data_IF_183239978204
#
_entry.id   IF_183239978204
#
_cell.length_a   1.000
_cell.length_b   1.000
_cell.length_c   1.000
_cell.angle_alpha   90.00
_cell.angle_beta   90.00
_cell.angle_gamma   90.00
#
_symmetry.space_group_name_H-M   'P 1'
#
loop_
_entity.id
_entity.type
_entity.pdbx_description
1 polymer ?
#
# COMPACT_ATOMS: atom_id res chain seq x y z
N UNK A 1 31.15 -3.86 25.11
CA UNK A 1 30.99 -2.97 24.60
C UNK A 1 30.12 -2.31 23.32
N UNK A 2 30.78 -3.24 21.96
CA UNK A 2 30.08 -3.24 20.58
C UNK A 2 28.92 -3.77 20.75
N UNK A 3 28.83 -5.06 21.58
CA UNK A 3 27.72 -6.06 21.63
C UNK A 3 26.43 -4.99 21.81
N UNK A 4 26.43 -3.97 23.23
CA UNK A 4 25.23 -3.80 23.61
C UNK A 4 24.99 -2.44 22.39
N UNK A 5 25.64 -1.97 21.66
CA UNK A 5 25.69 -1.00 20.98
C UNK A 5 24.78 -1.76 19.51
N UNK A 6 25.25 -2.74 19.63
CA UNK A 6 24.43 -3.20 18.23
C UNK A 6 22.77 -3.79 18.76
N UNK A 7 23.43 -4.32 20.15
CA UNK A 7 21.66 -4.90 20.55
C UNK A 7 20.81 -3.32 20.65
N UNK A 8 21.27 -2.32 21.14
CA UNK A 8 20.55 -0.97 20.92
C UNK A 8 20.19 -0.47 19.72
N UNK A 9 21.03 -0.82 18.45
CA UNK A 9 20.41 -0.29 17.04
C UNK A 9 19.55 -1.11 16.79
N UNK A 10 19.03 -2.94 17.18
CA UNK A 10 18.74 -3.07 17.14
C UNK A 10 16.99 -2.80 17.49
N UNK A 11 17.12 -2.93 18.57
CA UNK A 11 15.93 -2.69 19.57
C UNK A 11 15.75 -1.14 19.06
N UNK A 12 15.99 -0.30 18.66
CA UNK A 12 15.75 0.64 17.91
C UNK A 12 15.16 1.04 16.75
N UNK A 13 15.91 0.46 15.72
CA UNK A 13 15.57 0.98 14.41
C UNK A 13 14.70 -0.95 13.90
N UNK A 14 14.85 -1.52 14.63
CA UNK A 14 14.53 -2.85 14.04
C UNK A 14 13.09 -3.64 14.03
N UNK A 15 12.29 -2.38 15.11
CA UNK A 15 11.09 -3.35 15.63
C UNK A 15 10.12 -1.56 15.33
N UNK A 16 10.13 -0.55 14.40
CA UNK A 16 9.87 0.46 14.11
C UNK A 16 9.09 0.75 13.22
N UNK A 17 8.33 -0.66 12.41
CA UNK A 17 7.24 -0.88 11.87
C UNK A 17 6.06 -0.70 12.21
N UNK A 18 5.16 0.26 11.30
CA UNK A 18 4.03 -0.22 11.71
C UNK A 18 2.97 -1.53 11.56
N UNK A 19 2.25 -1.81 12.65
CA UNK A 19 1.95 -3.25 12.66
C UNK A 19 0.95 -3.38 11.61
N UNK A 20 0.25 -2.46 10.77
CA UNK A 20 -0.93 -2.43 9.74
C UNK A 20 0.17 -3.03 8.47
N UNK A 21 0.99 -2.10 8.77
CA UNK A 21 1.97 -2.62 7.86
C UNK A 21 3.07 -4.27 7.51
N UNK A 22 3.16 -4.33 8.78
CA UNK A 22 3.82 -5.56 8.64
C UNK A 22 2.96 -6.79 8.18
N UNK A 23 1.23 -6.71 9.59
CA UNK A 23 0.36 -7.87 9.08
C UNK A 23 -0.26 -7.84 7.28
N UNK A 24 -0.08 -6.29 6.61
CA UNK A 24 -0.58 -6.57 5.51
C UNK A 24 0.03 -7.30 4.70
N UNK A 25 1.99 -6.73 4.53
CA UNK A 25 2.78 -7.47 3.77
C UNK A 25 3.01 -8.71 4.17
N UNK A 26 2.67 -9.42 5.28
CA UNK A 26 2.53 -10.82 5.54
C UNK A 26 1.58 -11.43 5.16
N UNK A 27 0.58 -11.36 4.46
CA UNK A 27 -0.79 -11.42 3.95
C UNK A 27 -0.71 -11.59 2.33
N UNK A 28 -0.65 -12.68 1.47
CA UNK A 28 -1.35 -12.86 0.15
C UNK A 28 -2.39 -12.38 0.23
N UNK A 29 -2.50 -11.71 -0.80
CA UNK A 29 -3.46 -11.11 -1.41
C UNK A 29 -4.08 -11.23 -2.47
N UNK A 30 -5.53 -11.02 -3.10
CA UNK A 30 -6.40 -11.68 -3.90
C UNK A 30 -7.06 -10.07 -5.28
N UNK A 31 -5.98 -10.75 -6.09
CA UNK A 31 -6.33 -9.34 -7.40
C UNK A 31 -7.63 -8.93 -7.83
N UNK A 32 -8.31 -10.38 -7.75
CA UNK A 32 -10.14 -10.29 -8.04
C UNK A 32 -10.38 -9.70 -7.12
N UNK A 33 -10.56 -9.66 -5.77
CA UNK A 33 -11.07 -8.86 -4.48
C UNK A 33 -10.35 -7.53 -4.48
N UNK A 34 -9.43 -6.87 -4.81
CA UNK A 34 -8.80 -5.96 -5.20
C UNK A 34 -9.06 -4.88 -6.04
N UNK A 35 -9.55 -5.40 -7.77
CA UNK A 35 -10.08 -4.93 -7.89
C UNK A 35 -11.61 -4.22 -8.05
N UNK A 36 -12.27 -5.32 -7.18
CA UNK A 36 -13.61 -5.32 -6.87
C UNK A 36 -13.84 -3.78 -5.84
N UNK A 37 -12.63 -3.91 -4.82
CA UNK A 37 -11.81 -2.60 -3.51
C UNK A 37 -11.66 -1.44 -4.97
N UNK A 38 -11.38 -1.50 -5.83
CA UNK A 38 -10.78 -0.48 -6.56
C UNK A 38 -12.04 0.05 -6.98
N UNK A 39 -12.80 -0.33 -7.70
CA UNK A 39 -13.79 -0.13 -8.42
C UNK A 39 -14.90 0.85 -7.53
N UNK A 40 -14.98 0.56 -6.38
CA UNK A 40 -15.67 1.00 -5.49
C UNK A 40 -15.51 2.27 -4.84
N UNK A 41 -14.21 1.94 -4.93
CA UNK A 41 -13.23 3.20 -3.97
C UNK A 41 -12.44 4.56 -4.54
N UNK A 42 -12.27 3.80 -6.01
CA UNK A 42 -10.63 4.13 -6.74
C UNK A 42 -11.21 5.18 -7.87
N UNK A 43 -11.75 4.43 -8.84
CA UNK A 43 -12.32 4.90 -10.12
C UNK A 43 -12.82 6.38 -10.52
N UNK A 44 -12.95 6.68 -9.20
CA UNK A 44 -13.36 8.04 -9.54
C UNK A 44 -12.42 9.07 -9.83
N UNK A 45 -11.40 9.16 -9.31
CA UNK A 45 -10.07 9.62 -9.36
C UNK A 45 -9.16 9.29 -9.97
N UNK A 46 -8.93 7.85 -10.16
CA UNK A 46 -7.99 6.68 -11.20
C UNK A 46 -8.72 6.21 -12.50
N UNK A 47 -9.74 6.70 -12.75
CA UNK A 47 -10.41 6.07 -13.87
C UNK A 47 -10.33 4.46 -13.63
N UNK A 48 -11.39 3.99 -14.42
CA UNK A 48 -11.94 2.67 -14.43
C UNK A 48 -10.89 1.58 -14.37
N UNK A 49 -10.00 2.22 -15.66
CA UNK A 49 -9.23 1.17 -15.81
C UNK A 49 -7.69 1.67 -15.30
N UNK A 50 -7.73 2.45 -14.12
CA UNK A 50 -6.63 2.43 -13.15
C UNK A 50 -5.83 3.67 -14.08
N UNK A 51 -6.21 4.17 -15.40
CA UNK A 51 -5.42 5.12 -16.47
C UNK A 51 -5.13 6.32 -15.86
N UNK A 52 -5.74 6.88 -15.01
CA UNK A 52 -5.77 7.99 -14.16
C UNK A 52 -6.82 9.05 -14.66
N UNK A 53 -7.07 10.28 -13.95
CA UNK A 53 -8.11 10.97 -14.25
C UNK A 53 -8.16 12.20 -13.08
N UNK A 54 -8.11 12.47 -12.17
CA UNK A 54 -7.92 13.51 -11.37
C UNK A 54 -6.89 12.75 -10.47
N UNK A 55 -6.71 12.05 -9.81
CA UNK A 55 -5.31 11.55 -10.25
C UNK A 55 -4.66 10.42 -11.34
N UNK A 56 -3.37 10.15 -10.30
CA UNK A 56 -2.35 9.44 -11.71
C UNK A 56 -2.89 8.56 -12.12
N UNK A 57 -2.20 8.01 -13.53
CA UNK A 57 -2.11 6.56 -13.64
C UNK A 57 -1.48 5.72 -12.88
N UNK A 58 -1.86 4.69 -12.17
CA UNK A 58 -1.46 3.50 -11.45
C UNK A 58 -0.56 2.55 -12.16
N UNK A 59 -0.65 2.27 -13.60
CA UNK A 59 -0.42 1.16 -13.93
C UNK A 59 1.30 0.52 -13.08
N UNK A 60 1.94 1.39 -13.70
CA UNK A 60 3.62 1.52 -12.78
C UNK A 60 3.76 2.22 -11.85
N UNK A 61 2.46 1.92 -10.82
CA UNK A 61 2.75 2.36 -9.64
C UNK A 61 3.69 1.51 -8.30
N UNK A 62 3.53 0.04 -8.80
CA UNK A 62 4.20 -0.99 -8.10
C UNK A 62 5.54 -0.88 -9.03
N UNK A 63 5.70 -0.62 -9.71
CA UNK A 63 7.37 -0.26 -10.11
C UNK A 63 8.21 0.83 -9.23
N UNK A 64 7.50 2.06 -9.44
CA UNK A 64 7.70 3.36 -9.11
C UNK A 64 8.04 3.61 -7.59
N UNK A 65 7.16 2.30 -6.76
CA UNK A 65 6.93 2.80 -5.57
C UNK A 65 6.85 1.51 -4.54
N UNK A 66 7.57 1.81 -3.47
CA UNK A 66 7.50 0.31 -2.45
C UNK A 66 6.01 0.11 -2.41
N UNK A 67 5.75 -1.07 -2.01
CA UNK A 67 4.17 -1.86 -1.15
C UNK A 67 4.13 -0.76 -0.09
N UNK A 68 4.91 -0.67 1.04
CA UNK A 68 5.01 -0.30 2.57
C UNK A 68 4.69 1.42 1.53
N UNK A 69 5.55 2.75 0.91
CA UNK A 69 4.66 3.74 -0.10
C UNK A 69 3.42 3.64 -0.10
N UNK A 70 2.73 2.49 -1.58
CA UNK A 70 1.62 2.85 -1.69
C UNK A 70 0.45 2.54 -0.05
N UNK A 71 0.93 1.27 1.05
CA UNK A 71 0.00 1.34 2.10
C UNK A 71 0.02 2.32 2.54
N UNK A 72 0.95 3.30 2.87
CA UNK A 72 1.01 4.86 3.48
C UNK A 72 -0.12 5.60 3.09
N UNK A 73 0.13 5.92 1.39
CA UNK A 73 -0.55 6.58 0.77
C UNK A 73 -2.26 6.29 0.70
N UNK A 74 -2.62 5.34 1.07
CA UNK A 74 -4.09 5.13 0.61
C UNK A 74 -4.79 4.99 2.28
N UNK A 75 -3.99 4.53 3.14
CA UNK A 75 -4.03 4.28 4.46
C UNK A 75 -4.50 6.00 5.00
N UNK A 76 -3.08 6.71 5.01
CA UNK A 76 -3.33 8.19 5.45
C UNK A 76 -3.67 9.30 4.65
N UNK A 77 -3.88 9.19 3.46
CA UNK A 77 -3.73 9.79 2.52
C UNK A 77 -3.35 11.24 2.19
N UNK A 78 -1.32 11.08 1.81
CA UNK A 78 -0.40 11.79 2.32
C UNK A 78 -0.26 12.68 0.91
N UNK A 79 -1.35 12.78 -0.03
CA UNK A 79 -1.21 13.23 -1.19
C UNK A 79 -2.45 13.98 -1.63
N UNK A 80 -3.15 15.09 -0.78
CA UNK A 80 -4.41 15.44 -1.14
C UNK A 80 -4.46 16.23 -2.38
N UNK A 81 -5.52 15.84 -3.19
CA UNK A 81 -7.07 15.75 -2.80
C UNK A 81 -6.97 14.31 -2.18
N UNK A 82 -6.56 13.29 -2.69
CA UNK A 82 -6.60 11.86 -2.46
C UNK A 82 -7.24 11.69 -0.74
N UNK A 83 -8.13 11.01 -0.68
CA UNK A 83 -8.29 11.10 1.31
C UNK A 83 -7.68 9.65 1.85
N UNK A 84 -8.07 9.59 2.91
CA UNK A 84 -7.39 8.32 3.97
C UNK A 84 -8.47 7.16 3.71
N UNK A 85 -8.30 6.24 3.77
CA UNK A 85 -8.79 5.12 3.87
C UNK A 85 -8.91 4.16 4.95
N UNK A 86 -10.01 3.58 5.58
CA UNK A 86 -10.05 2.70 6.51
C UNK A 86 -10.60 1.19 6.43
N UNK A 87 -9.30 0.57 6.20
CA UNK A 87 -9.51 -0.72 5.27
C UNK A 87 -8.91 -1.87 6.59
N UNK A 88 -8.99 -3.06 6.28
CA UNK A 88 -8.70 -3.59 6.54
C UNK A 88 -7.00 -4.70 6.13
N UNK A 89 -5.76 -5.22 6.81
CA UNK A 89 -4.85 -5.90 6.42
C UNK A 89 -5.41 -6.37 4.89
N UNK A 90 -5.61 -7.37 4.94
CA UNK A 90 -6.59 -8.22 4.35
C UNK A 90 -6.84 -7.69 2.73
N UNK A 91 -7.55 -6.39 3.38
CA UNK A 91 -8.05 -5.79 1.63
C UNK A 91 -7.48 -4.81 1.09
N UNK A 92 -6.46 -4.33 2.37
CA UNK A 92 -5.58 -3.59 1.46
C UNK A 92 -4.40 -4.60 0.82
N UNK A 93 -4.03 -5.65 1.07
CA UNK A 93 -3.57 -6.46 0.93
C UNK A 93 -3.85 -6.94 -0.51
N UNK A 94 -5.31 -7.20 -1.15
CA UNK A 94 -6.04 -7.72 -2.12
C UNK A 94 -5.63 -6.14 -2.89
N UNK A 95 -5.85 -5.32 -2.72
CA UNK A 95 -5.96 -4.08 -3.42
C UNK A 95 -3.99 -4.16 -4.03
N UNK A 96 -3.41 -3.98 -3.26
CA UNK A 96 -2.02 -4.50 -3.77
C UNK A 96 -1.75 -5.43 -5.07
N UNK A 97 -2.42 -6.58 -4.21
CA UNK A 97 -2.28 -7.78 -5.37
C UNK A 97 -2.96 -7.50 -6.65
N UNK A 98 -4.30 -6.71 -6.80
CA UNK A 98 -4.46 -6.15 -7.65
C UNK A 98 -3.79 -4.95 -8.87
N UNK A 99 -2.82 -3.63 -7.70
CA UNK A 99 -2.44 -3.25 -8.41
C UNK A 99 -0.79 -3.61 -9.24
N UNK A 100 -0.39 -4.34 -8.37
CA UNK A 100 0.88 -5.59 -8.82
C UNK A 100 0.36 -6.26 -10.37
N UNK A 101 -0.83 -6.60 -10.36
CA UNK A 101 -1.89 -6.69 -11.64
C UNK A 101 -1.44 -5.90 -12.58
N UNK A 102 -1.31 -4.68 -12.81
CA UNK A 102 -1.44 -3.80 -13.64
C UNK A 102 -0.20 -3.67 -14.49
N UNK A 103 1.10 -4.52 -13.84
CA UNK A 103 2.15 -4.26 -14.03
C UNK A 103 2.15 -5.15 -15.92
N UNK A 104 1.26 -5.51 -15.91
CA UNK A 104 1.53 -6.00 -17.40
C UNK A 104 2.12 -5.51 -18.78
#
# INVERSE_FOLDING_TARGET
ATFAFIILLWTLGGFNQDPFISETLSIQGEALSGSKLFKINCVGCHGISAQGLLGPDLHDATKELSDKKIINQVIKGLTPPMPSFEIDPQSMADLLAYMHSLNK
#
